data_IF_303553122849
#
_entry.id   IF_303553122849
#
_cell.length_a   1.000
_cell.length_b   1.000
_cell.length_c   1.000
_cell.angle_alpha   90.00
_cell.angle_beta   90.00
_cell.angle_gamma   90.00
#
_symmetry.space_group_name_H-M   'P 1'
#
loop_
_entity.id
_entity.type
_entity.pdbx_description
1 polymer ?
#
# COMPACT_ATOMS: atom_id res chain seq x y z
N UNK A 1 -1.48 -39.38 4.39
CA UNK A 1 -1.26 -38.20 3.88
C UNK A 1 -1.67 -37.05 2.85
N UNK A 2 -2.56 -36.30 3.98
CA UNK A 2 -3.67 -34.95 3.12
C UNK A 2 -2.99 -34.31 2.90
N UNK A 3 -2.56 -33.78 1.68
CA UNK A 3 -2.02 -31.97 1.58
C UNK A 3 -3.57 -31.49 1.42
N UNK A 4 -3.63 -30.83 2.54
CA UNK A 4 -4.62 -29.94 2.51
C UNK A 4 -4.47 -28.73 1.51
N UNK A 5 -4.63 -28.34 0.18
CA UNK A 5 -4.55 -27.33 -0.86
C UNK A 5 -5.83 -26.08 -0.57
N UNK A 6 -5.12 -25.11 -0.11
CA UNK A 6 -5.63 -24.23 0.34
C UNK A 6 -5.94 -23.45 -1.43
N UNK A 7 -7.07 -23.23 -1.31
CA UNK A 7 -7.29 -22.84 -2.82
C UNK A 7 -7.64 -21.29 -2.31
N UNK A 8 -6.68 -20.33 -2.51
CA UNK A 8 -7.14 -18.98 -2.23
C UNK A 8 -7.42 -18.61 -3.93
N UNK A 9 -8.69 -18.25 -3.42
CA UNK A 9 -9.76 -17.41 -4.71
C UNK A 9 -8.91 -16.32 -5.35
N UNK A 10 -8.17 -16.32 -6.07
CA UNK A 10 -7.75 -15.16 -7.00
C UNK A 10 -8.76 -14.42 -7.29
N UNK A 11 -9.46 -13.08 -6.72
CA UNK A 11 -10.27 -11.93 -6.93
C UNK A 11 -9.53 -11.09 -7.65
N UNK A 12 -9.57 -11.66 -9.18
CA UNK A 12 -9.49 -10.32 -9.57
C UNK A 12 -9.27 -9.17 -9.33
N UNK A 13 -8.55 -8.28 -9.01
CA UNK A 13 -8.66 -6.60 -8.52
C UNK A 13 -9.51 -6.10 -9.48
N UNK A 14 -11.20 -5.81 -8.93
CA UNK A 14 -12.29 -5.11 -10.07
C UNK A 14 -11.46 -3.89 -10.22
N UNK A 15 -11.11 -3.04 -11.18
CA UNK A 15 -11.07 -1.65 -11.07
C UNK A 15 -12.03 -0.89 -10.77
N UNK A 16 -12.14 -0.37 -10.06
CA UNK A 16 -13.40 0.34 -9.42
C UNK A 16 -13.43 1.61 -10.29
N UNK A 17 -14.84 2.25 -10.90
CA UNK A 17 -15.21 3.56 -10.93
C UNK A 17 -14.74 4.71 -9.50
N UNK A 18 -14.87 5.79 -9.93
CA UNK A 18 -14.33 6.67 -8.86
C UNK A 18 -15.40 6.64 -8.04
N UNK A 19 -15.40 6.26 -7.04
CA UNK A 19 -16.63 7.18 -5.38
C UNK A 19 -16.41 5.82 -4.64
N UNK A 20 -16.23 4.79 -4.16
CA UNK A 20 -16.75 3.98 -3.65
C UNK A 20 -15.21 3.29 -2.77
N UNK A 21 -14.19 4.27 -2.82
CA UNK A 21 -12.84 3.60 -2.33
C UNK A 21 -13.08 2.82 -0.52
N UNK A 22 -14.29 4.03 0.00
CA UNK A 22 -14.24 3.79 0.80
C UNK A 22 -14.70 2.89 1.68
N UNK A 23 -15.93 2.70 0.87
CA UNK A 23 -16.97 1.51 1.15
C UNK A 23 -16.29 0.02 0.67
N UNK A 24 -15.10 0.40 -0.26
CA UNK A 24 -14.80 -1.05 -0.80
C UNK A 24 -13.67 -1.54 1.24
N UNK A 25 -12.79 -0.66 1.20
CA UNK A 25 -11.91 -0.71 2.23
C UNK A 25 -12.81 -1.03 3.78
N UNK A 26 -14.16 0.05 3.84
CA UNK A 26 -15.09 -0.51 4.97
C UNK A 26 -15.55 -1.69 4.96
N UNK A 27 -15.80 -2.80 3.79
CA UNK A 27 -16.57 -3.75 3.64
C UNK A 27 -15.74 -5.50 3.92
N UNK A 28 -14.30 -4.95 3.83
CA UNK A 28 -13.23 -5.87 4.40
C UNK A 28 -12.69 -5.56 5.78
N UNK A 29 -12.81 -6.78 6.66
CA UNK A 29 -12.55 -6.67 8.10
C UNK A 29 -11.52 -7.19 8.31
N UNK A 30 -10.45 -7.38 7.20
CA UNK A 30 -8.70 -7.80 7.49
C UNK A 30 -8.60 -6.14 6.89
N UNK A 31 -8.88 -4.89 6.84
CA UNK A 31 -8.30 -3.75 6.92
C UNK A 31 -8.88 -2.86 7.24
N UNK A 32 -9.49 -3.00 8.81
CA UNK A 32 -9.93 -2.43 9.75
C UNK A 32 -8.97 -1.32 10.18
N UNK A 33 -7.99 -1.59 10.25
CA UNK A 33 -6.24 -0.94 10.75
C UNK A 33 -6.17 0.20 10.20
N UNK A 34 -5.94 -0.29 8.51
CA UNK A 34 -5.67 0.01 7.48
C UNK A 34 -6.58 1.85 7.63
N UNK A 35 -7.99 1.23 7.33
CA UNK A 35 -8.86 3.05 7.60
C UNK A 35 -9.06 3.21 8.76
N UNK A 36 -8.70 3.00 10.03
CA UNK A 36 -8.04 3.60 11.16
C UNK A 36 -7.38 4.79 11.14
N UNK A 37 -6.03 4.29 10.24
CA UNK A 37 -4.87 4.81 10.55
C UNK A 37 -5.22 6.06 9.39
N UNK A 38 -5.82 5.74 7.84
CA UNK A 38 -6.30 6.43 6.88
C UNK A 38 -7.00 7.88 7.48
N UNK A 39 -7.95 7.43 8.62
CA UNK A 39 -9.05 8.86 9.41
C UNK A 39 -7.86 9.34 10.38
N UNK A 40 -6.85 9.05 10.78
CA UNK A 40 -5.87 9.68 11.80
C UNK A 40 -4.66 10.84 11.07
N UNK A 41 -4.97 10.67 9.45
CA UNK A 41 -4.28 11.38 8.71
C UNK A 41 -5.11 12.53 7.97
N UNK A 42 -4.97 14.09 8.40
CA UNK A 42 -5.92 14.97 7.85
C UNK A 42 -6.19 15.13 6.44
N UNK A 43 -7.11 14.84 5.82
CA UNK A 43 -7.15 15.28 4.38
C UNK A 43 -6.71 14.30 3.42
N UNK A 44 -6.18 12.86 3.82
CA UNK A 44 -5.54 11.63 3.13
C UNK A 44 -6.90 10.96 2.84
N UNK A 45 -8.03 10.87 3.47
CA UNK A 45 -9.03 10.05 3.05
C UNK A 45 -9.57 10.84 1.67
N UNK A 46 -9.82 12.32 1.81
CA UNK A 46 -10.49 12.99 0.66
C UNK A 46 -9.65 13.27 -0.34
N UNK A 47 -7.90 13.03 -0.31
CA UNK A 47 -6.83 12.52 -1.42
C UNK A 47 -7.23 11.80 -1.51
N UNK A 48 -7.51 10.32 -1.24
CA UNK A 48 -7.75 8.80 -2.15
C UNK A 48 -8.74 9.20 -2.44
N UNK A 49 -9.87 9.63 -2.33
CA UNK A 49 -11.33 9.19 -2.79
C UNK A 49 -11.05 10.19 -3.94
N UNK A 50 -10.61 11.41 -4.25
CA UNK A 50 -10.63 12.14 -5.02
C UNK A 50 -9.38 11.99 -6.36
N UNK A 51 -8.64 10.74 -5.70
CA UNK A 51 -7.67 10.43 -6.87
C UNK A 51 -7.86 9.52 -7.78
N UNK A 52 -7.98 10.13 -9.08
CA UNK A 52 -8.14 8.73 -10.05
C UNK A 52 -6.67 8.43 -10.60
N UNK A 53 -6.87 7.23 -11.23
CA UNK A 53 -5.78 6.46 -12.03
C UNK A 53 -4.02 6.25 -10.93
N UNK A 54 -4.76 5.73 -9.54
CA UNK A 54 -3.94 5.12 -8.63
C UNK A 54 -4.48 4.10 -8.23
N UNK A 55 -3.13 3.03 -7.61
CA UNK A 55 -3.13 1.71 -7.25
C UNK A 55 -2.80 1.31 -5.86
N UNK A 56 -3.85 1.21 -5.08
CA UNK A 56 -3.81 1.28 -3.64
C UNK A 56 -3.04 -0.63 -3.34
N UNK A 57 -2.02 -0.85 -3.00
CA UNK A 57 -1.77 -2.15 -2.38
C UNK A 57 -1.86 -1.72 -0.59
N UNK A 58 -3.22 -2.38 -0.06
CA UNK A 58 -3.85 -2.30 0.64
C UNK A 58 -2.94 -3.33 2.24
N UNK A 59 -2.44 -2.59 3.12
CA UNK A 59 -2.01 -3.69 3.87
C UNK A 59 -2.80 -4.09 5.22
N UNK A 60 -2.90 -5.32 5.33
CA UNK A 60 -3.59 -6.28 6.18
C UNK A 60 -3.69 -5.79 7.54
N UNK A 61 -4.49 -6.21 8.43
CA UNK A 61 -4.36 -6.40 9.91
C UNK A 61 -3.11 -6.90 10.48
N UNK A 62 -2.89 -7.79 9.73
CA UNK A 62 -1.93 -9.09 10.12
C UNK A 62 -0.60 -8.34 9.82
N UNK A 63 -0.38 -7.79 8.61
CA UNK A 63 0.66 -6.70 7.91
C UNK A 63 1.16 -5.84 9.41
N UNK A 64 0.05 -5.40 9.15
CA UNK A 64 0.62 -4.07 10.67
C UNK A 64 1.48 -4.68 11.99
N UNK A 65 0.32 -5.83 12.00
CA UNK A 65 1.36 -6.44 13.92
C UNK A 65 2.06 -7.07 13.69
N UNK A 66 2.58 -7.24 12.26
CA UNK A 66 3.83 -7.60 12.05
C UNK A 66 4.98 -7.03 12.27
N UNK A 67 4.68 -5.36 11.64
CA UNK A 67 5.67 -4.12 11.76
C UNK A 67 6.82 -4.45 13.55
N UNK A 68 7.76 -4.03 13.29
CA UNK A 68 8.54 -3.97 14.65
C UNK A 68 8.53 -2.80 15.68
N UNK A 69 7.84 -3.29 16.81
CA UNK A 69 7.50 -1.91 17.58
C UNK A 69 8.66 -0.92 18.13
N UNK A 70 9.83 -1.32 17.81
CA UNK A 70 11.21 -0.84 18.01
C UNK A 70 11.28 -0.03 16.85
N UNK A 71 10.93 0.19 15.80
CA UNK A 71 11.31 1.02 14.66
C UNK A 71 10.02 2.07 15.21
N UNK A 72 10.29 3.25 14.36
CA UNK A 72 9.47 4.56 14.04
C UNK A 72 8.00 4.45 14.26
N UNK A 73 7.97 3.56 12.65
CA UNK A 73 6.65 3.06 11.88
C UNK A 73 6.06 2.41 12.56
N UNK A 74 6.73 1.43 13.60
CA UNK A 74 5.72 0.77 14.62
C UNK A 74 5.42 1.52 15.60
N UNK A 75 5.90 1.88 16.28
CA UNK A 75 5.79 3.07 17.22
C UNK A 75 4.07 4.02 16.98
N UNK A 76 4.43 4.32 15.64
CA UNK A 76 3.41 5.52 15.54
C UNK A 76 2.30 4.71 15.02
N UNK A 77 2.13 3.57 14.45
CA UNK A 77 1.21 2.41 14.28
C UNK A 77 0.76 2.11 15.68
N UNK A 78 1.71 2.19 16.90
CA UNK A 78 0.90 1.43 17.69
C UNK A 78 0.68 2.67 18.85
N UNK A 79 0.99 3.70 18.39
CA UNK A 79 0.32 4.54 19.48
C UNK A 79 0.00 5.60 18.92
N UNK A 80 -0.38 5.25 18.12
CA UNK A 80 -1.68 6.86 17.17
C UNK A 80 -0.86 8.36 17.12
N UNK A 81 0.14 8.79 17.36
CA UNK A 81 0.43 9.68 18.06
C UNK A 81 0.99 10.54 16.98
N UNK A 82 1.74 10.30 15.82
CA UNK A 82 2.79 10.53 15.03
C UNK A 82 2.32 10.36 13.57
N UNK A 83 0.96 11.53 13.21
CA UNK A 83 0.25 11.56 11.89
C UNK A 83 1.30 11.11 10.72
N UNK A 84 1.90 12.17 10.60
CA UNK A 84 3.20 12.23 10.00
C UNK A 84 3.80 10.91 9.51
N UNK A 85 4.25 10.55 10.46
CA UNK A 85 4.51 9.02 9.82
C UNK A 85 4.04 7.76 9.30
N UNK A 86 2.56 7.93 9.93
CA UNK A 86 1.49 7.11 9.56
C UNK A 86 1.06 7.53 8.15
N UNK A 87 1.29 8.72 7.47
CA UNK A 87 1.06 9.56 6.42
C UNK A 87 1.98 9.28 5.50
N UNK A 88 3.37 9.12 5.86
CA UNK A 88 4.71 8.69 5.11
C UNK A 88 4.52 7.53 4.96
N UNK A 89 3.57 6.11 5.60
CA UNK A 89 3.77 4.92 5.43
C UNK A 89 2.57 4.20 4.49
N UNK A 90 1.51 5.04 4.85
CA UNK A 90 0.44 5.09 4.01
C UNK A 90 0.80 5.77 2.28
N UNK A 91 1.18 6.83 2.40
CA UNK A 91 1.66 6.99 0.95
C UNK A 91 2.49 6.08 0.08
N UNK A 92 3.00 5.48 1.26
CA UNK A 92 4.22 4.64 -0.06
C UNK A 92 3.32 3.02 -0.29
N UNK A 93 2.09 3.15 0.55
CA UNK A 93 1.67 2.07 -0.37
C UNK A 93 0.43 2.01 -1.52
N UNK A 94 0.12 3.80 -1.83
CA UNK A 94 -0.51 4.66 -2.98
C UNK A 94 0.08 4.52 -4.04
N UNK A 95 0.28 4.03 -5.63
CA UNK A 95 1.47 4.12 -6.65
C UNK A 95 0.44 4.70 -7.62
N UNK A 96 1.10 5.83 -8.18
CA UNK A 96 0.57 6.53 -8.86
C UNK A 96 0.39 5.70 -10.62
N UNK A 97 -0.38 5.31 -11.36
CA UNK A 97 -0.85 4.57 -12.33
C UNK A 97 -1.81 3.63 -11.71
N UNK A 98 -2.50 2.70 -12.74
CA UNK A 98 -3.32 1.06 -12.89
C UNK A 98 -2.35 0.07 -13.25
N UNK A 99 -2.26 -0.37 -12.15
CA UNK A 99 -1.61 -2.25 -12.15
C UNK A 99 -2.45 -2.89 -11.66
N UNK A 100 -2.86 -3.72 -12.55
CA UNK A 100 -3.80 -4.68 -12.50
C UNK A 100 -3.00 -5.87 -12.62
N UNK A 101 -3.46 -6.93 -11.74
CA UNK A 101 -2.40 -7.83 -11.59
C UNK A 101 -2.01 -8.97 -12.89
N UNK A 102 -2.67 -8.53 -14.20
CA UNK A 102 -2.29 -9.39 -15.62
C UNK A 102 -1.32 -8.16 -16.08
N UNK A 103 -1.24 -6.75 -15.77
CA UNK A 103 0.17 -6.38 -16.12
C UNK A 103 1.39 -6.42 -15.71
N UNK A 104 1.24 -6.97 -15.01
CA UNK A 104 2.57 -6.94 -13.63
C UNK A 104 2.80 -8.35 -14.33
N UNK A 105 4.19 -8.37 -14.39
CA UNK A 105 5.46 -9.33 -15.35
C UNK A 105 6.32 -9.82 -14.42
N UNK A 106 6.94 -10.96 -14.54
CA UNK A 106 8.16 -11.19 -13.62
C UNK A 106 9.39 -10.47 -14.19
N UNK A 107 9.39 -9.71 -14.92
CA UNK A 107 10.00 -8.64 -14.91
C UNK A 107 9.67 -7.39 -13.90
N UNK A 108 10.78 -6.56 -13.02
CA UNK A 108 9.85 -5.46 -12.35
C UNK A 108 9.28 -4.59 -13.12
N UNK A 109 8.26 -3.88 -12.38
CA UNK A 109 8.22 -2.62 -13.22
C UNK A 109 8.45 -1.34 -12.10
N UNK A 110 8.96 -0.59 -12.17
CA UNK A 110 9.01 0.65 -11.24
C UNK A 110 7.71 1.26 -11.28
N UNK A 111 6.93 1.45 -10.42
CA UNK A 111 5.71 2.56 -10.15
C UNK A 111 6.23 3.25 -8.80
N UNK A 112 6.11 4.49 -9.16
CA UNK A 112 6.03 5.67 -8.46
C UNK A 112 4.71 5.66 -7.34
N UNK A 113 5.26 5.97 -5.92
CA UNK A 113 4.11 5.89 -4.61
C UNK A 113 3.86 7.26 -4.69
N UNK A 114 2.90 7.66 -4.00
CA UNK A 114 2.47 9.32 -3.31
C UNK A 114 3.75 9.53 -1.99
N UNK A 115 4.32 8.83 -2.22
CA UNK A 115 5.70 9.04 -0.42
C UNK A 115 6.47 10.43 -1.09
N UNK A 116 6.25 11.48 -1.04
CA UNK A 116 7.18 12.54 -1.78
C UNK A 116 7.89 13.26 -0.20
N UNK A 117 8.63 14.50 -0.81
CA UNK A 117 9.36 15.03 0.42
C UNK A 117 8.43 15.59 1.77
N UNK A 118 7.03 15.79 1.27
CA UNK A 118 6.33 16.48 2.64
C UNK A 118 6.14 15.46 3.77
N UNK A 119 6.29 13.82 3.48
CA UNK A 119 6.11 13.12 4.45
C UNK A 119 7.44 12.70 5.08
N UNK A 120 8.67 12.73 4.09
CA UNK A 120 9.78 12.49 4.84
C UNK A 120 10.40 13.67 5.37
N UNK A 121 10.73 13.62 6.82
CA UNK A 121 11.43 14.55 7.77
C UNK A 121 12.68 14.42 7.62
N UNK A 122 13.49 15.56 7.59
CA UNK A 122 14.72 16.06 7.76
C UNK A 122 15.63 14.92 8.26
N UNK A 123 15.41 13.98 8.18
CA UNK A 123 16.53 12.49 8.10
C UNK A 123 16.93 12.68 6.97
N UNK A 124 17.80 13.56 6.64
CA UNK A 124 19.28 13.89 5.56
C UNK A 124 19.64 12.53 5.90
N UNK A 125 20.68 12.22 4.84
CA UNK A 125 20.65 12.63 3.98
C UNK A 125 19.89 12.05 2.67
N UNK A 126 18.94 11.18 2.31
CA UNK A 126 18.08 10.43 1.93
C UNK A 126 17.39 11.48 0.95
N UNK A 127 16.97 12.38 1.21
CA UNK A 127 15.74 13.07 0.63
C UNK A 127 15.97 13.90 -0.52
N UNK A 128 16.69 13.23 -1.61
CA UNK A 128 16.49 13.71 -2.75
C UNK A 128 15.63 13.50 -3.77
N UNK A 129 14.00 12.90 -3.22
CA UNK A 129 13.17 12.52 -3.74
C UNK A 129 12.09 13.48 -4.22
N UNK A 130 12.22 14.12 -5.28
CA UNK A 130 11.65 15.78 -5.45
C UNK A 130 10.61 14.73 -6.54
N UNK A 131 10.38 13.59 -6.91
CA UNK A 131 10.03 12.90 -7.70
C UNK A 131 8.80 11.47 -6.83
N UNK A 132 9.14 11.34 -5.66
CA UNK A 132 8.34 10.54 -4.72
C UNK A 132 9.11 9.30 -5.01
N UNK A 133 8.42 8.34 -3.96
CA UNK A 133 9.59 6.88 -3.65
C UNK A 133 9.44 5.83 -4.94
N UNK A 134 10.12 4.82 -6.22
CA UNK A 134 9.69 4.09 -6.62
C UNK A 134 10.04 2.97 -5.90
N UNK A 135 9.00 1.95 -6.05
CA UNK A 135 9.10 0.61 -5.90
C UNK A 135 8.21 -0.46 -7.02
N UNK A 136 9.23 -1.65 -7.30
CA UNK A 136 9.35 -2.62 -8.00
C UNK A 136 8.25 -3.43 -8.00
N UNK A 137 7.11 -3.55 -8.67
CA UNK A 137 6.24 -4.61 -8.66
C UNK A 137 6.66 -5.86 -9.89
N UNK A 138 6.69 -6.80 -9.48
CA UNK A 138 7.09 -8.40 -9.83
C UNK A 138 6.12 -9.13 -9.69
N UNK A 139 5.67 -10.05 -10.54
CA UNK A 139 5.38 -11.34 -10.40
C UNK A 139 6.06 -12.70 -10.12
N UNK A 140 6.09 -13.37 -9.13
CA UNK A 140 6.59 -14.64 -8.57
C UNK A 140 5.89 -16.29 -8.82
N UNK A 141 5.53 -16.27 -9.96
CA UNK A 141 4.45 -17.52 -9.80
C UNK A 141 3.15 -16.68 -10.52
N UNK A 142 2.34 -16.82 -9.51
CA UNK A 142 0.47 -16.61 -9.40
C UNK A 142 0.52 -15.46 -8.43
N UNK A 143 1.80 -14.93 -7.70
CA UNK A 143 2.00 -13.92 -6.80
C UNK A 143 2.41 -12.80 -6.90
N UNK A 144 1.63 -11.39 -6.67
CA UNK A 144 2.42 -10.21 -7.18
C UNK A 144 3.00 -9.52 -6.13
N UNK A 145 4.32 -9.44 -5.89
CA UNK A 145 5.28 -8.80 -5.02
C UNK A 145 5.63 -7.34 -4.94
N UNK A 146 5.76 -6.65 -3.69
CA UNK A 146 6.31 -5.23 -4.24
C UNK A 146 7.68 -5.67 -3.60
N UNK A 147 8.66 -4.81 -4.32
CA UNK A 147 10.34 -4.81 -3.62
C UNK A 147 10.15 -3.39 -3.52
N UNK A 148 10.53 -2.96 -2.11
CA UNK A 148 10.83 -1.75 -1.68
C UNK A 148 12.50 -1.55 -2.21
N UNK A 149 12.32 0.50 -1.65
CA UNK A 149 13.92 0.65 -1.79
C UNK A 149 15.07 0.46 -0.98
N UNK A 150 14.58 -0.81 0.32
CA UNK A 150 15.56 -1.10 0.82
C UNK A 150 15.88 -2.78 -0.12
N UNK A 151 14.82 -3.08 -1.05
CA UNK A 151 14.88 -4.69 -1.77
C UNK A 151 14.50 -5.26 -0.91
N UNK A 152 13.72 -4.89 -0.23
CA UNK A 152 12.85 -6.13 0.97
C UNK A 152 11.20 -6.31 -0.07
N UNK A 153 10.66 -7.42 -0.22
CA UNK A 153 9.79 -8.27 -0.87
C UNK A 153 9.28 -8.72 0.04
N UNK A 154 7.59 -8.18 -0.48
CA UNK A 154 6.24 -8.21 0.38
C UNK A 154 5.35 -8.41 -0.70
N UNK A 155 4.54 -9.49 -0.60
CA UNK A 155 3.91 -10.22 -1.33
C UNK A 155 2.48 -9.82 -0.97
N UNK A 156 1.72 -9.40 -2.18
CA UNK A 156 0.47 -8.67 -1.91
C UNK A 156 -0.52 -9.67 -2.03
N UNK A 157 -1.11 -9.58 -0.79
CA UNK A 157 -2.59 -10.24 -0.60
C UNK A 157 -3.57 -9.67 -1.42
N UNK A 158 -3.97 -8.50 -1.27
CA UNK A 158 -4.85 -7.35 -2.27
C UNK A 158 -4.57 -6.51 -1.96
N UNK A 159 -5.26 -6.05 -3.55
CA UNK A 159 -4.88 -3.97 -4.37
C UNK A 159 -5.95 -3.78 -5.24
N UNK A 160 -6.77 -2.55 -5.01
CA UNK A 160 -7.27 -2.12 -4.97
C UNK A 160 -6.96 -0.83 -6.19
N UNK A 161 -7.40 -0.76 -7.23
CA UNK A 161 -7.23 0.19 -8.18
C UNK A 161 -8.65 0.82 -9.13
N UNK A 162 -8.09 2.34 -8.99
CA UNK A 162 -9.15 3.04 -9.55
C UNK A 162 -9.15 3.53 -10.97
N UNK A 163 -9.80 3.71 -11.67
CA UNK A 163 -9.51 4.05 -12.84
C UNK A 163 -10.04 5.25 -13.01
N UNK A 164 -9.61 6.16 -14.45
CA UNK A 164 -9.99 7.01 -14.51
C UNK A 164 -11.17 7.27 -14.22
#
# INVERSE_FOLDING_TARGET
MRSSIWSYALMAGSCLAQGDLAGLLSSQSDLSTLLELVGLVDGLAETLASSSNITIFAPTNKAFAEVPRDVPEGEAIQNRNNTIAIGALLANHVFKGVYPSDVITNIPTFAQSLLNISYIDYRQPFSNFTGGAYNGLVKNGDDVCVISGELTVSKVTQAVCTSP
#
